data_IF_492193626546
#
_entry.id   IF_492193626546
#
_cell.length_a   1.000
_cell.length_b   1.000
_cell.length_c   1.000
_cell.angle_alpha   90.00
_cell.angle_beta   90.00
_cell.angle_gamma   90.00
#
_symmetry.space_group_name_H-M   'P 1'
#
loop_
_entity.id
_entity.type
_entity.pdbx_description
1 polymer ?
#
# COMPACT_ATOMS: atom_id res chain seq x y z
N UNK A 1 -18.50 1.50 19.06
CA UNK A 1 -17.16 1.96 18.53
C UNK A 1 -17.47 3.37 17.45
N UNK A 2 -17.14 4.81 18.05
CA UNK A 2 -17.41 5.41 16.70
C UNK A 2 -16.65 5.09 15.32
N UNK A 3 -17.56 5.54 14.72
CA UNK A 3 -17.85 5.16 13.49
C UNK A 3 -16.30 6.59 12.89
N UNK A 4 -15.46 5.94 12.28
CA UNK A 4 -14.34 6.50 11.59
C UNK A 4 -14.82 7.37 10.39
N UNK A 5 -14.84 8.87 10.28
CA UNK A 5 -15.50 9.41 9.28
C UNK A 5 -14.27 9.44 8.09
N UNK A 6 -15.45 9.63 6.81
CA UNK A 6 -14.26 9.67 5.87
C UNK A 6 -13.36 10.99 5.97
N UNK A 7 -13.25 12.41 6.68
CA UNK A 7 -12.46 13.36 6.90
C UNK A 7 -11.24 13.00 7.51
N UNK A 8 -11.45 12.21 8.51
CA UNK A 8 -10.49 11.55 9.49
C UNK A 8 -9.47 10.52 8.35
N UNK A 9 -10.50 9.58 8.11
CA UNK A 9 -9.42 8.35 7.24
C UNK A 9 -8.66 9.59 5.85
N UNK A 10 -9.07 10.42 5.07
CA UNK A 10 -8.69 11.40 4.74
C UNK A 10 -7.73 12.31 5.27
N UNK A 11 -7.28 12.67 6.44
CA UNK A 11 -6.69 13.22 7.27
C UNK A 11 -5.41 12.70 8.09
N UNK A 12 -5.86 11.30 8.32
CA UNK A 12 -4.61 10.22 8.45
C UNK A 12 -4.01 9.80 7.34
N UNK A 13 -4.78 9.83 6.73
CA UNK A 13 -3.95 9.16 5.04
C UNK A 13 -2.85 10.23 4.55
N UNK A 14 -2.93 11.03 4.65
CA UNK A 14 -2.10 12.55 4.88
C UNK A 14 -1.41 12.17 5.50
N UNK A 15 -1.39 11.99 6.58
CA UNK A 15 -0.46 12.64 7.55
C UNK A 15 0.57 11.22 7.86
N UNK A 16 0.47 9.56 7.09
CA UNK A 16 1.05 9.07 7.28
C UNK A 16 2.02 8.43 6.25
N UNK A 17 1.45 8.78 4.74
CA UNK A 17 1.89 8.61 3.81
C UNK A 17 2.58 9.95 2.60
N UNK A 18 3.64 9.57 1.89
CA UNK A 18 4.43 10.18 1.08
C UNK A 18 3.79 9.82 -0.03
N UNK A 19 3.48 10.66 -1.24
CA UNK A 19 3.05 10.46 -2.75
C UNK A 19 4.56 9.71 -3.41
N UNK A 20 4.62 8.91 -3.69
CA UNK A 20 5.79 8.66 -4.47
C UNK A 20 5.46 8.36 -6.07
N UNK A 21 5.62 8.65 -7.21
CA UNK A 21 5.75 8.51 -8.53
C UNK A 21 6.67 7.05 -9.02
N UNK A 22 5.91 6.05 -9.48
CA UNK A 22 6.59 5.14 -10.04
C UNK A 22 7.11 5.42 -10.90
N UNK A 23 6.85 6.47 -11.94
CA UNK A 23 8.05 7.14 -13.04
C UNK A 23 8.90 6.95 -12.47
N UNK A 24 9.38 8.17 -11.28
CA UNK A 24 10.24 8.67 -10.78
C UNK A 24 11.46 7.03 -10.25
N UNK A 25 9.95 6.46 -9.78
CA UNK A 25 11.13 5.40 -9.03
C UNK A 25 11.63 4.33 -10.39
N UNK A 26 11.82 4.05 -11.01
CA UNK A 26 11.42 3.29 -12.44
C UNK A 26 12.96 4.07 -12.66
N UNK A 27 12.65 5.13 -13.02
CA UNK A 27 14.11 6.64 -13.56
C UNK A 27 15.04 6.21 -12.58
N UNK A 28 14.51 6.09 -11.32
CA UNK A 28 15.81 6.18 -10.57
C UNK A 28 16.15 4.79 -10.08
N UNK A 29 15.63 3.81 -10.52
CA UNK A 29 15.98 2.24 -10.39
C UNK A 29 15.64 1.91 -11.89
N UNK A 30 16.60 2.38 -12.68
CA UNK A 30 16.42 2.06 -14.64
C UNK A 30 16.58 0.26 -14.67
N UNK A 31 17.22 -0.61 -14.07
CA UNK A 31 17.24 -1.69 -14.26
C UNK A 31 16.21 -2.51 -14.37
N UNK A 32 15.02 -1.90 -13.97
CA UNK A 32 13.57 -2.41 -14.65
C UNK A 32 12.39 -3.43 -13.58
N UNK A 33 13.40 -3.45 -12.20
CA UNK A 33 12.35 -4.43 -11.97
C UNK A 33 11.89 -3.86 -10.42
N UNK A 34 11.07 -3.06 -10.29
CA UNK A 34 10.23 -2.68 -9.31
C UNK A 34 9.18 -3.61 -8.81
N UNK A 35 9.32 -4.77 -9.87
CA UNK A 35 8.23 -6.25 -9.28
C UNK A 35 9.18 -6.73 -8.34
N UNK A 36 10.66 -6.28 -8.65
CA UNK A 36 11.54 -7.38 -7.41
C UNK A 36 11.62 -7.05 -6.10
N UNK A 37 10.57 -5.84 -5.80
CA UNK A 37 10.76 -5.13 -4.57
C UNK A 37 9.74 -5.27 -3.78
N UNK A 38 8.66 -6.02 -4.57
CA UNK A 38 6.78 -6.22 -3.94
C UNK A 38 7.19 -7.31 -2.52
N UNK A 39 6.45 -7.02 -1.88
CA UNK A 39 6.73 -8.13 -1.01
C UNK A 39 4.79 -8.84 -0.88
N UNK A 40 5.42 -9.68 -1.15
CA UNK A 40 4.12 -11.28 -1.21
C UNK A 40 3.04 -11.33 -0.35
N UNK A 41 2.27 -11.29 -0.10
CA UNK A 41 1.46 -12.19 1.11
C UNK A 41 1.78 -13.38 1.34
N UNK A 42 1.70 -14.21 2.76
CA UNK A 42 1.98 -15.28 2.65
C UNK A 42 0.84 -15.97 1.22
N UNK A 43 1.15 -16.92 0.69
CA UNK A 43 0.60 -17.96 0.27
C UNK A 43 0.07 -17.23 -1.31
N UNK A 44 0.87 -16.18 -1.76
CA UNK A 44 0.73 -15.93 -3.10
C UNK A 44 0.74 -16.47 -3.64
N UNK A 45 -0.71 -17.27 -4.63
CA UNK A 45 -0.82 -17.95 -6.11
C UNK A 45 -0.28 -17.52 -7.26
N UNK A 46 0.91 -17.76 -7.29
CA UNK A 46 1.73 -17.34 -8.60
C UNK A 46 1.36 -17.97 -9.76
N UNK A 47 0.85 -19.21 -9.72
CA UNK A 47 0.19 -19.90 -10.59
C UNK A 47 -1.06 -19.17 -11.02
N UNK A 48 -1.98 -18.94 -10.19
CA UNK A 48 -3.25 -18.52 -11.01
C UNK A 48 -3.51 -17.13 -10.63
N UNK A 49 -2.33 -16.08 -10.79
CA UNK A 49 -3.05 -14.71 -10.81
C UNK A 49 -2.68 -14.55 -12.73
N UNK A 50 -3.29 -14.30 -13.49
CA UNK A 50 -3.83 -14.01 -14.63
C UNK A 50 -2.28 -12.42 -15.17
N UNK A 51 -2.40 -11.61 -14.38
CA UNK A 51 -1.04 -10.32 -13.86
C UNK A 51 -0.65 -10.13 -12.82
N UNK A 52 0.60 -10.14 -13.04
CA UNK A 52 1.58 -9.64 -12.15
C UNK A 52 0.76 -8.46 -11.12
N UNK A 53 0.83 -8.41 -9.68
CA UNK A 53 0.75 -6.94 -8.81
C UNK A 53 2.06 -6.27 -9.11
N UNK A 54 0.81 -4.91 -9.65
CA UNK A 54 1.65 -3.74 -9.98
C UNK A 54 0.78 -2.88 -9.67
N UNK A 55 1.55 -1.56 -9.26
CA UNK A 55 1.03 -0.23 -9.30
C UNK A 55 0.10 0.58 -10.01
N UNK A 56 -1.33 0.14 -10.16
CA UNK A 56 -2.42 0.59 -11.33
C UNK A 56 -2.43 2.07 -11.45
N UNK A 57 -2.02 3.20 -10.43
CA UNK A 57 -2.25 4.84 -10.37
C UNK A 57 -0.50 5.40 -10.58
N UNK A 58 0.01 4.24 -11.19
CA UNK A 58 1.42 5.36 -11.44
C UNK A 58 1.85 6.12 -9.81
N UNK A 59 1.48 5.89 -8.78
CA UNK A 59 1.82 6.76 -7.31
C UNK A 59 2.09 5.17 -6.17
N UNK A 60 2.54 5.17 -5.67
CA UNK A 60 3.01 4.62 -4.29
C UNK A 60 2.65 4.94 -3.55
N UNK A 61 2.88 4.95 -1.81
CA UNK A 61 2.03 5.28 -0.34
C UNK A 61 2.92 5.25 0.44
N UNK A 62 4.37 5.81 0.24
CA UNK A 62 5.18 5.03 1.24
C UNK A 62 5.36 5.67 2.21
N UNK A 63 5.43 5.14 3.49
CA UNK A 63 4.97 5.20 5.07
C UNK A 63 5.91 5.87 5.26
N UNK A 64 5.76 7.19 6.16
CA UNK A 64 6.52 8.59 6.83
C UNK A 64 7.47 8.22 7.52
N UNK A 65 7.54 7.24 8.57
CA UNK A 65 8.53 6.52 9.59
C UNK A 65 8.17 5.39 9.57
N UNK A 66 9.86 4.82 10.60
CA UNK A 66 9.69 3.36 10.43
C UNK A 66 8.62 2.30 10.91
N UNK A 67 7.86 3.07 12.12
CA UNK A 67 7.00 2.49 12.79
C UNK A 67 6.42 2.54 12.00
N UNK A 68 5.28 3.16 11.20
CA UNK A 68 4.52 2.63 10.27
C UNK A 68 4.34 1.71 9.11
N UNK A 69 5.41 1.79 8.87
CA UNK A 69 6.56 0.82 7.37
C UNK A 69 6.87 -0.59 8.16
N UNK A 70 7.18 -0.91 9.32
CA UNK A 70 7.45 -1.85 10.47
C UNK A 70 5.56 -2.68 10.44
N UNK A 71 4.60 -1.45 10.67
CA UNK A 71 3.07 -2.11 10.64
C UNK A 71 2.95 -2.53 9.56
N UNK A 72 3.01 -2.01 8.50
CA UNK A 72 2.23 -2.14 6.58
C UNK A 72 3.18 -3.44 6.73
N UNK A 73 4.18 -3.92 6.73
CA UNK A 73 4.87 -5.38 6.35
C UNK A 73 4.39 -6.47 7.21
N UNK A 74 3.67 -5.88 8.41
CA UNK A 74 3.60 -6.83 9.81
C UNK A 74 2.17 -7.07 9.45
N UNK A 75 1.29 -6.48 8.86
CA UNK A 75 -0.11 -6.31 8.99
C UNK A 75 -0.20 -6.81 7.07
N UNK A 76 0.95 -7.72 6.14
CA UNK A 76 0.69 -7.77 4.49
C UNK A 76 -0.41 -9.11 4.22
N UNK A 77 -1.00 -9.59 5.09
CA UNK A 77 -1.79 -10.39 4.70
C UNK A 77 -2.99 -9.71 4.21
N UNK A 78 -3.56 -8.98 5.61
CA UNK A 78 -4.87 -8.34 5.96
C UNK A 78 -4.99 -7.54 4.98
N UNK A 79 -3.91 -6.61 4.79
CA UNK A 79 -4.24 -5.65 3.32
C UNK A 79 -3.82 -5.94 1.92
N UNK A 80 -3.86 -7.34 1.82
CA UNK A 80 -4.14 -8.15 0.35
C UNK A 80 -5.87 -8.10 0.65
N UNK A 81 -6.10 -8.77 1.59
CA UNK A 81 -7.55 -9.16 1.67
C UNK A 81 -8.49 -7.61 1.48
N UNK A 82 -7.99 -6.48 1.49
CA UNK A 82 -8.77 -5.02 1.01
C UNK A 82 -7.81 -4.74 -0.21
N UNK A 83 -7.26 -5.60 -1.11
CA UNK A 83 -6.89 -4.93 -2.44
C UNK A 83 -5.49 -4.46 -2.14
N UNK A 84 -5.22 -3.83 -0.94
CA UNK A 84 -3.44 -3.11 -0.63
C UNK A 84 -2.33 -3.91 -1.22
N UNK A 85 -1.76 -3.76 -1.56
CA UNK A 85 -0.03 -4.73 -1.59
C UNK A 85 0.22 -3.48 -1.23
N UNK A 86 2.14 -4.16 -1.05
CA UNK A 86 3.12 -3.74 -0.40
C UNK A 86 4.73 -3.59 -1.67
N UNK A 87 5.32 -2.38 -1.42
CA UNK A 87 6.98 -3.08 -2.02
C UNK A 87 7.61 -2.30 -0.99
N UNK A 88 8.89 -2.50 -1.10
CA UNK A 88 10.07 -1.53 -0.34
C UNK A 88 10.94 -1.71 -0.79
N UNK A 89 12.02 -0.47 -1.87
CA UNK A 89 13.05 -0.63 -1.97
C UNK A 89 14.20 -0.09 -1.14
N UNK A 90 15.10 -0.52 -2.04
CA UNK A 90 16.54 -0.40 -0.32
C UNK A 90 16.16 1.44 -0.14
N UNK A 91 16.72 1.30 1.58
CA UNK A 91 16.47 2.60 1.74
C UNK A 91 15.63 3.65 1.53
N UNK A 92 14.48 3.05 1.01
CA UNK A 92 12.89 3.73 1.79
C UNK A 92 11.69 3.00 2.84
N UNK A 93 11.10 3.55 2.98
CA UNK A 93 10.12 2.72 4.13
C UNK A 93 9.21 1.96 3.30
N UNK A 94 8.63 1.12 3.71
CA UNK A 94 7.33 0.24 2.84
C UNK A 94 6.03 1.29 2.49
N UNK A 95 6.13 0.74 1.28
CA UNK A 95 5.04 1.31 0.35
C UNK A 95 3.93 0.97 -0.45
N UNK A 96 3.10 0.96 0.22
CA UNK A 96 1.59 0.71 -0.53
C UNK A 96 1.10 1.18 -2.22
N UNK A 97 0.39 -0.01 -2.43
CA UNK A 97 0.13 0.15 -3.80
C UNK A 97 -1.39 -0.30 -3.86
N UNK A 98 -2.13 -0.29 -5.22
CA UNK A 98 -3.64 -0.70 -5.27
C UNK A 98 -3.54 -1.33 -7.19
N UNK A 99 -3.75 -2.64 -7.44
CA UNK A 99 -3.95 -3.23 -8.59
C UNK A 99 -5.28 -2.53 -9.20
N UNK A 100 -6.08 -2.30 -8.43
CA UNK A 100 -6.99 -2.05 -9.31
C UNK A 100 -7.86 -0.46 -9.61
N UNK A 101 -8.65 -0.30 -10.19
CA UNK A 101 -9.69 1.21 -10.77
C UNK A 101 -10.87 1.14 -10.95
N UNK A 102 -11.68 2.27 -11.13
CA UNK A 102 -12.90 2.82 -11.58
C UNK A 102 -13.91 2.78 -10.41
N UNK A 103 -13.52 2.30 -8.80
CA UNK A 103 -14.61 2.59 -7.69
C UNK A 103 -14.06 3.39 -7.00
N UNK A 104 -14.94 3.49 -5.95
CA UNK A 104 -14.22 4.40 -4.64
C UNK A 104 -13.26 3.80 -3.69
N UNK A 105 -12.35 4.26 -3.61
CA UNK A 105 -10.54 3.78 -3.20
C UNK A 105 -10.93 4.11 -1.40
N UNK A 106 -11.37 5.29 -1.13
CA UNK A 106 -11.80 5.62 0.12
C UNK A 106 -12.45 4.75 0.80
N UNK A 107 -13.69 3.99 0.11
CA UNK A 107 -14.34 3.03 0.88
C UNK A 107 -14.64 1.64 0.38
N UNK A 108 -13.52 1.26 -0.53
CA UNK A 108 -12.68 0.13 -0.69
C UNK A 108 -11.52 -0.71 -0.32
N UNK A 109 -10.67 0.16 0.59
CA UNK A 109 -9.58 0.44 0.87
C UNK A 109 -9.31 1.33 1.84
N UNK A 110 -8.72 2.75 1.95
CA UNK A 110 -8.44 2.92 3.03
C UNK A 110 -9.41 3.39 4.11
N UNK A 111 -10.95 3.16 4.29
CA UNK A 111 -11.65 2.85 5.34
C UNK A 111 -11.57 1.86 5.94
N UNK A 112 -11.44 0.80 5.14
CA UNK A 112 -10.98 -0.76 6.10
C UNK A 112 -9.50 -0.66 6.54
N UNK A 113 -8.63 -0.09 5.91
CA UNK A 113 -7.50 -0.12 6.24
C UNK A 113 -7.26 0.73 7.47
N UNK A 114 -7.98 1.68 8.04
CA UNK A 114 -8.09 2.28 9.17
C UNK A 114 -9.00 1.62 10.36
N UNK A 115 -10.14 1.29 9.71
CA UNK A 115 -10.80 1.05 10.86
C UNK A 115 -11.26 -0.62 11.48
N UNK A 116 -9.96 -1.11 10.68
CA UNK A 116 -9.78 -2.95 10.50
C UNK A 116 -8.46 -3.28 11.13
N UNK A 117 -7.07 -1.83 9.86
CA UNK A 117 -6.01 -2.85 10.42
C UNK A 117 -5.52 -2.04 11.13
N UNK A 118 -4.75 -1.06 10.74
CA UNK A 118 -4.43 0.35 11.16
C UNK A 118 -5.18 0.67 12.66
N UNK A 119 -6.23 0.86 12.66
CA UNK A 119 -7.01 1.31 14.21
C UNK A 119 -6.20 1.65 15.41
N UNK A 120 -4.92 1.12 15.64
CA UNK A 120 -4.14 1.53 16.74
C UNK A 120 -2.91 2.26 16.41
N UNK A 121 -2.89 2.81 14.84
CA UNK A 121 -1.64 3.65 14.75
C UNK A 121 -2.50 5.15 14.98
N UNK A 122 -1.68 5.98 15.50
CA UNK A 122 -2.65 7.52 15.66
C UNK A 122 -1.57 8.29 15.40
#
# INVERSE_FOLDING_TARGET
MEQTTLSEVQERFNSDFNFISVQLLEKAYPDGKLMEYIIYPDGYDWGNEEEPLYPMWSTLFEAKDEFLSDKLKKYKNEMAEVGIYLMEIEETNAMMFICGCGYDFYQAHWVPLYRDILKWVK
#
